data_IF_054209132817
#
_entry.id   IF_054209132817
#
_cell.length_a   1.000
_cell.length_b   1.000
_cell.length_c   1.000
_cell.angle_alpha   90.00
_cell.angle_beta   90.00
_cell.angle_gamma   90.00
#
_symmetry.space_group_name_H-M   'P 1'
#
loop_
_entity.id
_entity.type
_entity.pdbx_description
1 polymer ?
#
# COMPACT_ATOMS: atom_id res chain seq x y z
N UNK A 1 -46.12 -14.57 12.06
CA UNK A 1 -45.96 -16.25 12.17
C UNK A 1 -47.48 -16.66 11.48
N UNK A 2 -47.15 -16.82 9.89
CA UNK A 2 -47.73 -17.42 9.18
C UNK A 2 -46.64 -18.63 8.79
N UNK A 3 -46.96 -19.93 9.13
CA UNK A 3 -46.48 -20.74 8.69
C UNK A 3 -47.08 -21.46 7.31
N UNK A 4 -46.49 -21.08 5.33
CA UNK A 4 -46.69 -21.84 4.65
C UNK A 4 -46.39 -23.23 4.84
N UNK A 5 -47.29 -24.52 4.33
CA UNK A 5 -47.28 -26.02 4.44
C UNK A 5 -46.14 -25.81 2.81
N UNK A 6 -45.25 -27.03 3.29
CA UNK A 6 -44.26 -27.26 2.02
C UNK A 6 -45.59 -28.27 0.86
N UNK A 7 -45.62 -27.84 -0.37
CA UNK A 7 -46.78 -28.94 -1.44
C UNK A 7 -45.26 -29.73 -1.29
N UNK A 8 -46.00 -31.05 -0.88
CA UNK A 8 -45.41 -32.26 -1.47
C UNK A 8 -46.01 -32.97 -2.48
N UNK A 9 -45.56 -32.74 -3.71
CA UNK A 9 -46.05 -33.31 -4.94
C UNK A 9 -46.18 -34.68 -4.80
N UNK A 10 -47.52 -35.32 -4.36
CA UNK A 10 -47.52 -36.76 -4.16
C UNK A 10 -47.57 -37.31 -5.78
N UNK A 11 -46.63 -38.06 -6.05
CA UNK A 11 -46.92 -38.49 -8.07
C UNK A 11 -47.55 -40.15 -7.74
N UNK A 12 -48.63 -39.77 -7.94
CA UNK A 12 -49.63 -41.27 -8.00
C UNK A 12 -49.45 -41.26 -9.54
N UNK A 13 -48.75 -42.89 -9.52
CA UNK A 13 -48.61 -43.07 -10.65
C UNK A 13 -49.42 -44.10 -10.71
N UNK A 14 -50.79 -43.99 -11.93
CA UNK A 14 -51.56 -45.27 -11.89
C UNK A 14 -50.97 -46.56 -12.90
N UNK A 15 -51.24 -47.29 -12.02
CA UNK A 15 -50.86 -48.71 -12.33
C UNK A 15 -51.78 -49.33 -13.46
N UNK A 16 -52.19 -48.61 -14.32
CA UNK A 16 -53.36 -49.00 -15.68
C UNK A 16 -52.19 -49.75 -16.54
N UNK A 17 -51.02 -49.90 -16.83
CA UNK A 17 -50.49 -50.44 -17.87
C UNK A 17 -49.14 -51.24 -17.22
N UNK A 18 -49.29 -51.95 -16.59
CA UNK A 18 -48.59 -52.74 -15.90
C UNK A 18 -46.77 -52.92 -16.85
N UNK A 19 -46.87 -52.93 -18.30
CA UNK A 19 -45.90 -53.32 -19.11
C UNK A 19 -44.62 -51.83 -19.07
N UNK A 20 -45.62 -50.99 -19.43
CA UNK A 20 -44.80 -49.79 -19.48
C UNK A 20 -44.17 -48.95 -17.80
N UNK A 21 -44.84 -49.19 -16.85
CA UNK A 21 -44.58 -48.71 -15.87
C UNK A 21 -43.29 -50.01 -15.12
N UNK A 22 -43.45 -51.29 -15.49
CA UNK A 22 -42.06 -51.98 -15.07
C UNK A 22 -41.15 -52.11 -16.06
N UNK A 23 -41.07 -51.34 -17.20
CA UNK A 23 -39.87 -50.80 -18.39
C UNK A 23 -39.42 -49.68 -17.59
N UNK A 24 -40.36 -48.42 -17.26
CA UNK A 24 -39.68 -47.46 -16.70
C UNK A 24 -39.00 -47.67 -15.40
N UNK A 25 -39.69 -48.46 -14.30
CA UNK A 25 -38.37 -48.90 -13.29
C UNK A 25 -37.43 -49.60 -13.67
N UNK A 26 -37.66 -50.19 -14.80
CA UNK A 26 -36.26 -51.01 -14.96
C UNK A 26 -35.47 -50.07 -15.75
N UNK A 27 -35.61 -49.10 -16.25
CA UNK A 27 -34.74 -48.11 -16.87
C UNK A 27 -34.54 -47.03 -15.76
N UNK A 28 -35.00 -46.32 -15.19
CA UNK A 28 -34.42 -45.58 -13.93
C UNK A 28 -33.85 -46.62 -12.76
N UNK A 29 -34.25 -47.82 -12.28
CA UNK A 29 -32.94 -48.33 -11.55
C UNK A 29 -31.49 -49.15 -12.15
N UNK A 30 -31.85 -49.54 -13.90
CA UNK A 30 -30.35 -49.34 -14.41
C UNK A 30 -29.95 -48.12 -14.38
N UNK A 31 -30.50 -47.01 -15.29
CA UNK A 31 -30.00 -45.74 -14.70
C UNK A 31 -29.27 -45.11 -13.25
N UNK A 32 -30.10 -45.61 -12.17
CA UNK A 32 -29.33 -45.47 -10.97
C UNK A 32 -28.54 -46.63 -10.30
N UNK A 33 -28.44 -47.43 -10.57
CA UNK A 33 -27.32 -48.95 -10.41
C UNK A 33 -26.16 -48.13 -11.56
N UNK A 34 -26.45 -47.67 -12.66
CA UNK A 34 -25.23 -47.58 -13.09
C UNK A 34 -24.35 -46.07 -12.53
N UNK A 35 -25.36 -45.33 -12.26
CA UNK A 35 -24.80 -43.53 -11.71
C UNK A 35 -24.28 -44.44 -10.41
N UNK A 36 -24.74 -44.72 -9.07
CA UNK A 36 -24.19 -45.73 -8.19
C UNK A 36 -22.83 -46.62 -8.62
N UNK A 37 -22.80 -47.23 -9.64
CA UNK A 37 -21.67 -48.14 -9.94
C UNK A 37 -20.54 -47.01 -10.28
N UNK A 38 -20.81 -45.92 -11.38
CA UNK A 38 -19.79 -45.12 -11.36
C UNK A 38 -19.21 -43.97 -10.38
N UNK A 39 -20.23 -43.75 -9.44
CA UNK A 39 -19.86 -42.91 -8.05
C UNK A 39 -18.83 -43.41 -7.21
N UNK A 40 -19.13 -45.01 -7.04
CA UNK A 40 -18.30 -45.90 -6.18
C UNK A 40 -17.07 -46.52 -7.02
N UNK A 41 -16.99 -45.97 -8.52
CA UNK A 41 -15.72 -46.63 -9.28
C UNK A 41 -14.82 -44.99 -8.95
N UNK A 42 -15.49 -44.14 -9.27
CA UNK A 42 -14.78 -42.98 -8.54
C UNK A 42 -13.90 -42.41 -7.56
N UNK A 43 -14.66 -42.88 -6.75
CA UNK A 43 -14.07 -43.33 -4.87
C UNK A 43 -13.18 -44.35 -4.68
N UNK A 44 -13.13 -45.17 -5.59
CA UNK A 44 -12.39 -46.37 -5.88
C UNK A 44 -10.88 -45.45 -6.54
N UNK A 45 -10.86 -45.04 -7.85
CA UNK A 45 -9.65 -44.76 -8.50
C UNK A 45 -9.34 -43.42 -7.95
N UNK A 46 -9.55 -42.74 -7.05
CA UNK A 46 -9.33 -41.55 -6.53
C UNK A 46 -8.61 -42.16 -4.84
N UNK A 47 -8.69 -42.98 -4.47
CA UNK A 47 -8.63 -43.21 -2.94
C UNK A 47 -7.77 -43.77 -2.98
N UNK A 48 -7.42 -44.90 -3.44
CA UNK A 48 -6.27 -45.61 -3.71
C UNK A 48 -4.61 -45.47 -2.89
N UNK A 49 -4.01 -46.21 -2.12
CA UNK A 49 -2.60 -46.22 -1.12
C UNK A 49 -1.59 -46.81 -1.79
N UNK A 50 -1.32 -47.32 -2.78
CA UNK A 50 -0.75 -48.78 -3.22
C UNK A 50 -0.38 -48.15 -4.42
N UNK A 51 0.77 -48.97 -5.15
CA UNK A 51 1.05 -48.98 -6.63
C UNK A 51 0.06 -50.31 -6.88
N UNK A 52 -0.31 -51.18 -6.51
CA UNK A 52 -0.47 -52.52 -6.89
C UNK A 52 -1.93 -52.70 -7.12
N UNK A 53 -2.65 -51.29 -6.09
CA UNK A 53 -4.41 -51.08 -6.19
C UNK A 53 -4.31 -50.44 -7.50
N UNK A 54 -3.84 -49.46 -7.77
CA UNK A 54 -3.92 -48.36 -8.98
C UNK A 54 -3.73 -49.39 -10.42
N UNK A 55 -3.04 -50.35 -10.44
CA UNK A 55 -2.70 -51.32 -11.02
C UNK A 55 -3.56 -51.95 -11.65
N UNK A 56 -4.38 -52.88 -10.72
CA UNK A 56 -5.40 -53.26 -10.67
C UNK A 56 -6.39 -52.38 -11.18
N UNK A 57 -6.54 -51.28 -11.01
CA UNK A 57 -7.85 -50.16 -11.64
C UNK A 57 -7.25 -50.32 -13.14
N UNK A 58 -6.24 -50.40 -13.25
CA UNK A 58 -5.44 -49.73 -14.98
C UNK A 58 -5.88 -51.03 -15.39
N UNK A 59 -5.44 -52.31 -15.60
CA UNK A 59 -6.07 -53.44 -15.60
C UNK A 59 -7.34 -53.63 -16.10
N UNK A 60 -8.26 -52.95 -15.41
CA UNK A 60 -9.87 -53.19 -15.81
C UNK A 60 -9.96 -51.63 -16.59
N UNK A 61 -9.08 -50.57 -16.85
CA UNK A 61 -9.63 -49.38 -17.59
C UNK A 61 -8.42 -48.89 -17.95
N UNK A 62 -7.49 -49.31 -18.51
CA UNK A 62 -5.76 -48.70 -19.13
C UNK A 62 -6.13 -46.95 -19.68
N UNK A 63 -6.67 -46.88 -19.12
CA UNK A 63 -7.19 -45.15 -20.15
C UNK A 63 -8.53 -44.19 -18.57
N UNK A 64 -8.49 -44.95 -17.64
CA UNK A 64 -8.14 -44.01 -16.63
C UNK A 64 -8.04 -43.05 -15.83
N UNK A 65 -7.72 -41.76 -16.50
CA UNK A 65 -6.69 -40.44 -16.06
C UNK A 65 -6.63 -40.18 -14.87
N UNK A 66 -7.75 -40.78 -13.95
CA UNK A 66 -7.76 -40.49 -12.53
C UNK A 66 -6.88 -41.31 -11.63
N UNK A 67 -7.10 -42.75 -12.25
CA UNK A 67 -6.15 -43.36 -11.82
C UNK A 67 -4.63 -43.37 -11.72
N UNK A 68 -4.22 -42.70 -13.31
CA UNK A 68 -2.85 -42.71 -14.01
C UNK A 68 -2.24 -41.73 -13.02
N UNK A 69 -3.22 -40.43 -12.61
CA UNK A 69 -3.19 -38.73 -12.04
C UNK A 69 -2.50 -39.39 -10.20
N UNK A 70 -3.62 -40.62 -10.24
CA UNK A 70 -3.82 -41.12 -8.42
C UNK A 70 -2.07 -42.06 -8.58
N UNK A 71 -1.78 -42.60 -9.40
CA UNK A 71 -0.68 -43.39 -9.08
C UNK A 71 0.89 -42.53 -9.35
N UNK A 72 0.67 -41.73 -10.04
CA UNK A 72 1.71 -40.53 -9.90
C UNK A 72 1.86 -39.91 -8.80
N UNK A 73 1.12 -39.69 -8.20
CA UNK A 73 1.15 -38.84 -6.72
C UNK A 73 1.38 -40.22 -5.68
N UNK A 74 1.08 -41.47 -6.15
CA UNK A 74 1.71 -42.34 -4.55
C UNK A 74 2.84 -42.69 -5.20
N UNK A 75 3.95 -42.15 -6.27
CA UNK A 75 4.79 -42.43 -7.01
C UNK A 75 5.87 -41.36 -6.07
N UNK A 76 5.28 -40.32 -5.71
CA UNK A 76 6.26 -38.81 -6.01
C UNK A 76 7.09 -39.17 -4.74
N UNK A 77 7.03 -39.91 -3.57
CA UNK A 77 8.04 -39.74 -2.84
C UNK A 77 8.95 -41.15 -2.96
N UNK A 78 8.85 -42.11 -3.75
CA UNK A 78 9.03 -43.28 -3.84
C UNK A 78 10.43 -43.51 -5.45
N UNK A 79 9.18 -43.11 -6.55
CA UNK A 79 9.87 -43.48 -8.09
C UNK A 79 9.31 -41.96 -8.39
N UNK A 80 9.97 -40.77 -8.49
CA UNK A 80 9.94 -39.87 -9.44
C UNK A 80 9.85 -40.10 -10.66
N UNK A 81 10.30 -41.11 -11.59
CA UNK A 81 10.42 -41.39 -12.80
C UNK A 81 9.34 -41.95 -13.01
N UNK A 82 8.44 -42.80 -12.20
CA UNK A 82 7.23 -43.39 -12.50
C UNK A 82 6.25 -42.34 -12.36
N UNK A 83 6.19 -41.36 -11.28
CA UNK A 83 4.99 -40.67 -10.81
C UNK A 83 5.26 -39.88 -12.43
N UNK A 84 6.47 -38.81 -12.66
CA UNK A 84 6.07 -38.53 -13.76
C UNK A 84 5.50 -39.15 -15.12
N UNK A 85 5.72 -40.45 -15.17
CA UNK A 85 5.39 -41.33 -16.29
C UNK A 85 3.86 -41.60 -16.20
N UNK A 86 3.34 -41.72 -15.18
CA UNK A 86 1.91 -41.83 -14.73
C UNK A 86 1.25 -40.67 -14.68
N UNK A 87 1.69 -39.40 -14.16
CA UNK A 87 1.17 -37.93 -14.55
C UNK A 87 1.22 -37.25 -15.90
N UNK A 88 2.09 -37.67 -16.89
CA UNK A 88 2.20 -37.79 -18.42
C UNK A 88 1.37 -38.37 -18.60
N UNK A 89 0.85 -39.52 -18.36
CA UNK A 89 -0.37 -40.29 -19.01
C UNK A 89 -1.57 -39.73 -18.85
N UNK A 90 -1.64 -39.23 -17.40
CA UNK A 90 -2.78 -38.75 -16.98
C UNK A 90 -3.24 -37.30 -17.74
N UNK A 91 -2.44 -36.56 -18.08
CA UNK A 91 -2.29 -35.39 -19.30
C UNK A 91 -2.59 -35.55 -20.66
N UNK A 92 -2.08 -36.53 -21.35
CA UNK A 92 -2.53 -37.21 -22.47
C UNK A 92 -4.25 -37.50 -22.48
N UNK A 93 -4.46 -38.27 -21.41
CA UNK A 93 -5.71 -38.43 -21.41
C UNK A 93 -7.21 -37.22 -20.91
N UNK A 94 -6.39 -36.87 -20.06
CA UNK A 94 -7.29 -35.73 -20.04
C UNK A 94 -6.50 -34.08 -20.01
N UNK A 95 -6.33 -33.98 -21.24
CA UNK A 95 -5.43 -32.56 -21.47
C UNK A 95 -5.60 -31.34 -21.36
N UNK A 96 -7.02 -31.16 -20.58
CA UNK A 96 -7.94 -29.91 -20.06
C UNK A 96 -7.87 -29.94 -18.65
N UNK A 97 -7.26 -31.05 -17.96
CA UNK A 97 -6.98 -30.98 -16.53
C UNK A 97 -5.81 -29.89 -15.75
N UNK A 98 -6.41 -28.93 -15.39
CA UNK A 98 -5.21 -28.13 -14.88
C UNK A 98 -4.83 -29.09 -13.33
N UNK A 99 -5.63 -29.39 -12.66
CA UNK A 99 -4.44 -30.02 -11.81
C UNK A 99 -3.81 -31.36 -11.92
N UNK A 100 -3.76 -31.79 -13.20
CA UNK A 100 -2.61 -32.79 -13.80
C UNK A 100 -1.58 -32.12 -14.33
N UNK A 101 -1.46 -31.03 -14.97
CA UNK A 101 -0.86 -30.51 -15.27
C UNK A 101 0.05 -29.44 -14.11
N UNK A 102 -0.86 -29.24 -13.10
CA UNK A 102 -0.18 -28.37 -12.26
C UNK A 102 0.89 -29.72 -11.55
N UNK A 103 0.47 -30.56 -11.36
CA UNK A 103 1.07 -31.79 -10.23
C UNK A 103 2.68 -32.68 -11.33
N UNK A 104 2.24 -32.47 -12.70
CA UNK A 104 3.05 -32.76 -13.64
C UNK A 104 4.27 -31.38 -13.46
N UNK A 105 4.31 -30.76 -13.91
CA UNK A 105 4.95 -29.46 -13.37
C UNK A 105 5.76 -29.29 -12.15
N UNK A 106 5.03 -30.21 -10.91
CA UNK A 106 5.73 -29.91 -9.66
C UNK A 106 6.66 -31.16 -10.03
N UNK A 107 6.42 -32.27 -10.69
CA UNK A 107 6.87 -33.43 -10.49
C UNK A 107 8.22 -33.22 -10.83
N UNK A 108 7.84 -32.70 -13.05
CA UNK A 108 9.29 -32.70 -13.25
C UNK A 108 10.37 -31.32 -12.62
N UNK A 109 9.79 -30.00 -12.01
CA UNK A 109 10.68 -29.38 -10.74
C UNK A 109 11.46 -30.07 -10.32
N UNK A 110 10.94 -30.87 -9.31
CA UNK A 110 11.23 -31.53 -8.11
C UNK A 110 12.72 -32.70 -8.76
N UNK A 111 12.86 -33.18 -10.03
CA UNK A 111 13.88 -34.12 -10.69
C UNK A 111 14.77 -33.01 -11.26
N UNK A 112 14.85 -32.06 -11.46
CA UNK A 112 15.26 -30.47 -13.07
C UNK A 112 15.03 -31.32 -14.14
N UNK A 113 14.22 -31.95 -14.54
CA UNK A 113 13.30 -31.66 -15.67
C UNK A 113 13.38 -30.63 -16.15
N UNK A 114 13.97 -29.49 -16.75
CA UNK A 114 13.17 -28.63 -17.08
C UNK A 114 12.54 -28.51 -18.21
N UNK A 115 12.84 -29.05 -19.36
CA UNK A 115 12.06 -29.24 -20.68
C UNK A 115 10.76 -29.20 -20.00
N UNK A 116 10.16 -30.97 -19.47
CA UNK A 116 9.11 -31.61 -18.90
C UNK A 116 8.47 -30.20 -18.31
N UNK A 117 8.43 -29.54 -16.93
CA UNK A 117 8.14 -28.63 -16.50
C UNK A 117 7.76 -27.10 -16.89
N UNK A 118 8.73 -26.56 -18.19
CA UNK A 118 8.30 -25.62 -19.25
C UNK A 118 7.25 -26.16 -19.64
N UNK A 119 6.81 -27.19 -20.10
CA UNK A 119 6.22 -27.36 -21.15
C UNK A 119 4.69 -27.78 -20.48
N UNK A 120 4.78 -28.15 -19.18
CA UNK A 120 3.53 -28.67 -17.86
C UNK A 120 2.95 -27.05 -17.69
N UNK A 121 4.03 -25.98 -17.07
CA UNK A 121 3.78 -24.74 -17.22
C UNK A 121 3.26 -23.88 -18.05
N UNK A 122 3.80 -24.40 -19.16
CA UNK A 122 2.90 -23.31 -20.22
C UNK A 122 1.77 -23.87 -20.63
N UNK A 123 1.30 -25.09 -20.78
CA UNK A 123 0.36 -25.58 -20.79
C UNK A 123 -0.65 -25.05 -19.68
N UNK A 124 -0.47 -25.09 -18.37
CA UNK A 124 -1.30 -24.98 -17.75
C UNK A 124 -1.66 -23.44 -17.36
N UNK A 125 -0.75 -22.57 -18.02
CA UNK A 125 -1.05 -21.00 -18.36
C UNK A 125 -1.90 -20.82 -19.15
N UNK A 126 -1.66 -21.44 -20.41
CA UNK A 126 -2.72 -21.32 -21.32
C UNK A 126 -3.99 -21.97 -20.83
N UNK A 127 -3.88 -23.13 -20.01
CA UNK A 127 -5.82 -23.61 -19.66
C UNK A 127 -6.33 -22.18 -18.92
N UNK A 128 -5.21 -21.81 -18.21
CA UNK A 128 -6.09 -21.40 -16.76
C UNK A 128 -5.34 -19.62 -16.42
N UNK A 129 -5.10 -18.50 -18.14
CA UNK A 129 -4.44 -17.33 -18.09
C UNK A 129 -5.02 -16.37 -17.39
N UNK A 130 -6.01 -16.26 -16.53
CA UNK A 130 -6.51 -15.60 -15.46
C UNK A 130 -6.37 -15.73 -14.06
N UNK A 131 -5.72 -17.18 -13.91
CA UNK A 131 -5.75 -17.35 -12.49
C UNK A 131 -3.99 -16.75 -11.94
N UNK A 132 -4.21 -15.85 -10.85
CA UNK A 132 -3.10 -15.18 -10.41
C UNK A 132 -1.99 -16.56 -9.57
N UNK A 133 -2.56 -17.19 -9.02
CA UNK A 133 -1.64 -18.37 -7.95
C UNK A 133 -0.46 -18.85 -8.92
N UNK A 134 -0.99 -18.92 -10.58
CA UNK A 134 -0.22 -20.01 -11.81
C UNK A 134 0.75 -18.87 -12.22
N UNK A 135 0.48 -17.85 -12.21
CA UNK A 135 1.54 -16.44 -13.14
C UNK A 135 2.71 -17.07 -11.37
N UNK A 136 2.18 -16.60 -10.20
CA UNK A 136 3.17 -16.59 -9.38
C UNK A 136 4.23 -17.46 -9.33
N UNK A 137 3.51 -19.05 -9.24
CA UNK A 137 4.49 -20.43 -9.55
C UNK A 137 4.85 -20.20 -10.41
N UNK A 138 4.97 -19.79 -11.30
CA UNK A 138 5.20 -19.65 -12.81
C UNK A 138 6.89 -18.90 -12.83
N UNK A 139 6.44 -17.58 -12.36
CA UNK A 139 7.23 -16.46 -12.21
C UNK A 139 8.40 -17.11 -10.96
N UNK A 140 8.57 -17.43 -9.49
CA UNK A 140 8.99 -17.88 -9.20
C UNK A 140 10.04 -19.12 -9.48
N UNK A 141 9.34 -20.16 -10.36
CA UNK A 141 10.32 -20.87 -10.71
C UNK A 141 11.26 -20.25 -11.87
N UNK A 142 10.72 -19.60 -12.64
CA UNK A 142 11.51 -19.26 -13.71
C UNK A 142 12.76 -18.04 -13.08
N UNK A 143 12.38 -17.76 -12.12
CA UNK A 143 13.04 -16.63 -11.30
C UNK A 143 14.31 -17.57 -10.30
N UNK A 144 14.12 -18.90 -10.07
CA UNK A 144 15.45 -19.95 -9.49
C UNK A 144 15.92 -20.22 -10.38
N UNK A 145 15.19 -20.42 -11.49
CA UNK A 145 15.98 -20.94 -12.30
C UNK A 145 16.66 -20.08 -13.35
N UNK A 146 17.00 -18.71 -12.85
CA UNK A 146 17.41 -17.69 -13.12
C UNK A 146 17.30 -17.37 -15.03
N UNK A 147 15.99 -17.17 -15.36
CA UNK A 147 15.22 -17.32 -16.58
C UNK A 147 14.58 -15.67 -16.27
N UNK A 148 15.19 -14.90 -16.45
CA UNK A 148 14.90 -13.58 -15.91
C UNK A 148 13.63 -12.51 -16.65
N UNK A 149 13.56 -12.88 -17.66
CA UNK A 149 12.74 -12.30 -18.84
C UNK A 149 11.35 -12.98 -18.76
N UNK A 150 11.47 -14.84 -18.40
CA UNK A 150 10.13 -15.60 -18.44
C UNK A 150 9.48 -14.97 -16.61
N UNK A 151 10.18 -15.04 -16.17
CA UNK A 151 9.82 -14.56 -14.70
C UNK A 151 9.44 -13.01 -14.39
N UNK A 152 9.77 -11.76 -15.56
CA UNK A 152 9.38 -10.83 -15.50
C UNK A 152 8.18 -10.46 -16.31
N UNK A 153 8.17 -11.28 -17.37
CA UNK A 153 6.43 -11.32 -17.72
C UNK A 153 5.61 -12.25 -17.18
N UNK A 154 5.34 -13.01 -16.43
CA UNK A 154 4.76 -13.99 -15.26
C UNK A 154 4.54 -12.73 -14.16
N UNK A 155 5.15 -12.28 -13.81
CA UNK A 155 4.98 -11.25 -12.90
C UNK A 155 4.18 -10.02 -13.06
N UNK A 156 4.72 -9.50 -14.01
CA UNK A 156 4.05 -8.51 -14.76
C UNK A 156 2.34 -9.09 -15.29
N UNK A 157 1.96 -9.97 -15.83
CA UNK A 157 0.80 -10.63 -16.29
C UNK A 157 0.07 -10.56 -14.51
N UNK A 158 0.50 -11.07 -13.44
CA UNK A 158 0.01 -11.43 -12.07
C UNK A 158 -0.81 -10.34 -11.64
N UNK A 159 0.69 -8.99 -11.69
CA UNK A 159 0.16 -7.72 -10.88
C UNK A 159 -1.12 -7.56 -12.20
N UNK A 160 -0.94 -7.76 -13.47
CA UNK A 160 -2.29 -6.71 -14.04
C UNK A 160 -3.66 -7.42 -13.54
N UNK A 161 -3.93 -8.89 -12.94
CA UNK A 161 -4.70 -9.92 -12.29
C UNK A 161 -4.85 -9.43 -11.33
N UNK A 162 -4.08 -9.31 -10.59
CA UNK A 162 -4.02 -9.44 -8.74
C UNK A 162 -2.98 -8.76 -8.50
N UNK A 163 -3.52 -7.44 -8.66
CA UNK A 163 -2.27 -5.92 -7.33
C UNK A 163 -1.82 -6.29 -5.91
N UNK A 164 -2.60 -7.35 -5.28
CA UNK A 164 -2.18 -8.01 -3.91
C UNK A 164 -0.85 -8.27 -3.87
N UNK A 165 -0.35 -8.49 -4.70
CA UNK A 165 0.83 -9.64 -5.07
C UNK A 165 1.61 -9.06 -5.22
N UNK A 166 1.55 -7.25 -4.91
CA UNK A 166 2.72 -6.44 -5.62
C UNK A 166 3.96 -6.37 -4.56
N UNK A 167 3.58 -6.18 -3.54
CA UNK A 167 4.80 -6.15 -2.35
C UNK A 167 5.19 -7.63 -2.82
N UNK A 168 4.61 -8.77 -2.54
CA UNK A 168 5.54 -10.12 -2.61
C UNK A 168 6.14 -10.27 -3.86
N UNK A 169 6.27 -9.69 -4.68
CA UNK A 169 6.48 -9.61 -5.99
C UNK A 169 7.95 -9.03 -5.53
N UNK A 170 7.51 -7.87 -5.63
CA UNK A 170 9.00 -6.90 -5.82
C UNK A 170 9.84 -7.21 -4.59
N UNK A 171 9.55 -7.90 -3.29
CA UNK A 171 10.48 -8.71 -2.53
C UNK A 171 11.23 -10.18 -3.28
N UNK A 172 10.33 -10.43 -4.00
CA UNK A 172 11.07 -11.86 -4.99
C UNK A 172 11.73 -11.14 -5.54
N UNK A 173 11.78 -9.80 -6.42
CA UNK A 173 12.40 -9.41 -7.28
C UNK A 173 13.81 -8.61 -7.18
N UNK A 174 13.75 -8.46 -5.35
CA UNK A 174 14.83 -7.38 -5.31
C UNK A 174 16.46 -8.11 -5.22
N UNK A 175 16.16 -9.41 -5.46
CA UNK A 175 17.29 -10.14 -5.28
C UNK A 175 17.66 -9.89 -6.97
N UNK A 176 17.40 -9.61 -8.00
CA UNK A 176 17.80 -9.47 -9.20
C UNK A 176 18.68 -7.53 -9.25
N UNK A 177 18.38 -7.06 -7.80
CA UNK A 177 19.11 -5.39 -7.73
C UNK A 177 19.10 -4.91 -9.08
N UNK A 178 18.02 -4.68 -10.19
CA UNK A 178 18.28 -3.88 -11.27
C UNK A 178 16.66 -3.43 -11.33
N UNK A 179 17.03 -2.46 -10.21
CA UNK A 179 15.28 -1.90 -10.27
C UNK A 179 14.51 -1.08 -11.67
N UNK A 180 15.13 -0.22 -12.23
CA UNK A 180 15.01 0.29 -13.23
C UNK A 180 14.41 -0.86 -14.86
N UNK A 181 14.98 -2.24 -14.80
CA UNK A 181 14.62 -3.37 -15.29
C UNK A 181 13.40 -3.90 -14.94
N UNK A 182 13.28 -3.80 -13.79
CA UNK A 182 11.78 -4.18 -13.01
C UNK A 182 10.66 -3.39 -13.56
N UNK A 183 11.10 -1.91 -12.75
CA UNK A 183 9.78 -1.22 -13.09
C UNK A 183 10.09 -1.41 -15.04
N UNK A 184 11.06 -1.23 -15.85
CA UNK A 184 10.45 -1.03 -17.36
C UNK A 184 9.86 -2.54 -18.18
N UNK A 185 9.77 -3.33 -17.47
CA UNK A 185 9.41 -4.96 -17.88
C UNK A 185 8.07 -5.34 -17.19
N UNK A 186 7.86 -4.95 -15.86
CA UNK A 186 7.14 -5.32 -15.20
C UNK A 186 5.52 -3.93 -14.85
N UNK A 187 6.07 -2.67 -14.59
CA UNK A 187 5.39 -1.96 -14.33
C UNK A 187 4.94 -0.57 -15.35
N UNK A 188 6.02 -0.73 -16.13
CA UNK A 188 5.64 0.32 -17.47
C UNK A 188 4.31 0.95 -17.57
N UNK A 189 4.27 -0.73 -18.23
CA UNK A 189 2.91 -0.58 -18.98
C UNK A 189 1.63 -0.50 -18.45
N UNK A 190 1.66 -0.57 -16.79
CA UNK A 190 0.32 -0.68 -16.28
C UNK A 190 -0.15 0.63 -16.29
N UNK A 191 -1.53 0.69 -16.40
CA UNK A 191 -2.42 1.68 -16.12
C UNK A 191 -2.81 2.15 -14.35
N UNK A 192 -2.24 1.69 -13.70
CA UNK A 192 -2.30 1.63 -12.12
C UNK A 192 -1.50 2.04 -11.50
N UNK A 193 -1.60 3.47 -11.60
CA UNK A 193 -0.05 4.43 -10.87
C UNK A 193 -0.56 4.22 -9.01
N UNK A 194 -1.31 3.43 -8.75
CA UNK A 194 -0.89 3.39 -7.39
C UNK A 194 0.21 1.83 -7.02
N UNK A 195 0.20 1.19 -8.22
CA UNK A 195 1.33 -0.22 -8.03
C UNK A 195 2.72 0.35 -8.44
N UNK A 196 2.86 1.40 -8.88
CA UNK A 196 3.97 2.24 -9.62
C UNK A 196 4.46 2.78 -8.29
N UNK A 197 4.04 3.90 -7.67
CA UNK A 197 3.89 4.87 -6.79
C UNK A 197 4.67 3.56 -5.54
N UNK A 198 3.57 2.52 -5.25
CA UNK A 198 4.05 1.48 -4.32
C UNK A 198 5.41 0.88 -4.34
N UNK A 199 6.07 0.80 -5.58
CA UNK A 199 7.11 0.37 -6.07
C UNK A 199 8.36 1.15 -5.07
N UNK A 200 7.85 2.62 -5.97
CA UNK A 200 8.86 3.85 -5.51
C UNK A 200 8.98 3.81 -3.59
N UNK A 201 8.03 3.80 -2.98
CA UNK A 201 7.82 3.28 -1.87
C UNK A 201 8.67 1.90 -1.49
N UNK A 202 8.22 0.85 -1.95
CA UNK A 202 9.11 -0.29 -1.67
C UNK A 202 10.81 -0.09 -1.10
N UNK A 203 11.60 0.69 -2.77
CA UNK A 203 13.15 0.96 -2.69
C UNK A 203 13.14 1.06 -1.91
N UNK A 204 12.41 2.54 -1.58
CA UNK A 204 12.94 3.48 0.01
C UNK A 204 12.99 2.75 0.98
N UNK A 205 12.27 1.50 1.15
CA UNK A 205 12.02 0.81 2.49
C UNK A 205 13.45 -0.19 2.52
N UNK A 206 14.42 -0.28 1.12
CA UNK A 206 15.29 -1.15 1.13
C UNK A 206 16.48 0.07 0.66
N UNK A 207 15.94 1.17 1.22
CA UNK A 207 17.25 2.01 1.16
C UNK A 207 18.23 2.51 -0.09
N UNK A 208 17.15 1.90 -1.42
CA UNK A 208 17.22 2.36 -2.96
C UNK A 208 17.04 3.45 -3.12
N UNK A 209 17.14 4.95 -2.10
CA UNK A 209 16.66 6.54 -2.31
C UNK A 209 16.84 6.76 -3.98
N UNK A 210 18.02 6.45 -4.65
CA UNK A 210 18.23 6.69 -6.01
C UNK A 210 17.50 6.16 -7.31
N UNK A 211 17.73 5.13 -6.64
CA UNK A 211 16.36 4.22 -7.90
C UNK A 211 14.82 4.63 -7.96
N UNK A 212 14.90 4.53 -6.19
CA UNK A 212 13.77 5.53 -5.59
C UNK A 212 13.15 6.77 -6.45
N UNK A 213 14.07 7.45 -6.67
CA UNK A 213 13.60 8.70 -7.13
C UNK A 213 13.87 8.74 -8.50
N UNK A 214 14.38 8.08 -8.80
CA UNK A 214 14.86 7.94 -10.36
C UNK A 214 13.33 7.39 -11.07
N UNK A 215 13.23 6.55 -10.61
CA UNK A 215 11.75 5.57 -11.00
C UNK A 215 10.40 7.02 -10.80
N UNK A 216 10.46 7.36 -9.71
CA UNK A 216 9.33 8.51 -9.26
C UNK A 216 9.30 9.22 -10.48
N UNK A 217 10.55 9.95 -10.92
CA UNK A 217 10.14 10.70 -12.13
C UNK A 217 10.02 10.61 -13.54
N UNK A 218 9.93 9.02 -13.32
CA UNK A 218 9.45 7.92 -14.50
C UNK A 218 8.04 7.82 -14.27
N UNK A 219 7.50 7.70 -13.38
CA UNK A 219 5.66 7.73 -12.85
C UNK A 219 5.16 8.70 -12.96
N UNK A 220 5.42 10.20 -12.81
CA UNK A 220 5.03 10.94 -12.61
C UNK A 220 4.77 11.49 -14.15
N UNK A 221 5.47 11.16 -15.02
CA UNK A 221 5.68 12.16 -16.98
C UNK A 221 3.94 11.51 -17.20
N UNK A 222 3.74 10.21 -16.53
CA UNK A 222 2.24 9.75 -17.20
C UNK A 222 1.05 8.98 -16.46
N UNK A 223 1.38 9.70 -15.26
CA UNK A 223 0.88 9.38 -13.69
C UNK A 223 -0.79 9.47 -14.03
N UNK A 224 -2.04 9.16 -13.84
CA UNK A 224 -3.07 9.09 -13.57
C UNK A 224 -3.20 9.49 -11.82
N UNK A 225 -4.29 10.33 -11.62
CA UNK A 225 -4.40 10.76 -10.54
C UNK A 225 -4.28 9.24 -9.95
N UNK A 226 -3.99 9.31 -8.43
CA UNK A 226 -3.59 8.63 -7.68
C UNK A 226 -3.94 8.85 -5.96
N UNK A 227 -4.69 8.08 -4.87
CA UNK A 227 -4.45 9.24 -3.82
C UNK A 227 -3.56 9.50 -2.94
N UNK A 228 -3.23 10.53 -1.84
CA UNK A 228 -1.99 10.93 -1.72
C UNK A 228 -1.26 9.90 -0.82
N UNK A 229 -2.20 8.86 0.21
CA UNK A 229 -1.60 8.09 0.85
C UNK A 229 -0.77 6.85 0.17
N UNK A 230 -0.75 7.05 -1.14
CA UNK A 230 0.42 6.13 -1.82
C UNK A 230 1.73 6.80 -1.73
N UNK A 231 1.63 8.07 -1.90
CA UNK A 231 3.16 8.62 -2.11
C UNK A 231 3.38 9.00 -0.34
N UNK A 232 2.67 9.00 0.26
CA UNK A 232 3.05 9.82 1.89
C UNK A 232 4.30 9.08 2.36
N UNK A 233 4.24 7.72 2.54
CA UNK A 233 5.09 7.16 3.33
C UNK A 233 7.00 7.29 2.47
N UNK A 234 6.65 7.71 1.32
CA UNK A 234 8.05 7.38 0.35
C UNK A 234 8.33 9.06 0.72
N UNK A 235 7.34 10.03 0.85
CA UNK A 235 7.51 11.87 1.04
C UNK A 235 8.16 11.76 2.73
N UNK A 236 7.48 11.41 3.71
CA UNK A 236 8.26 11.42 5.19
C UNK A 236 9.30 10.70 5.40
N UNK A 237 9.39 9.64 4.60
CA UNK A 237 10.95 9.36 4.42
C UNK A 237 12.18 9.99 3.97
N UNK A 238 11.89 10.74 2.83
CA UNK A 238 12.77 11.77 2.11
C UNK A 238 13.20 12.81 3.10
N UNK A 239 11.87 13.34 3.99
CA UNK A 239 12.11 14.50 4.56
C UNK A 239 12.71 14.58 5.46
N UNK A 240 12.48 12.90 6.06
CA UNK A 240 13.23 12.42 8.09
C UNK A 240 14.33 12.20 7.93
N UNK A 241 15.07 11.33 6.35
CA UNK A 241 15.99 11.29 6.10
C UNK A 241 17.15 12.58 5.64
N UNK A 242 16.15 14.13 5.85
CA UNK A 242 16.70 15.42 5.15
C UNK A 242 17.37 15.53 3.53
N UNK A 243 16.76 14.49 3.05
CA UNK A 243 16.58 14.87 1.01
C UNK A 243 15.52 15.85 0.63
N UNK A 244 15.81 16.46 1.58
CA UNK A 244 15.14 18.09 1.30
C UNK A 244 14.68 18.40 0.08
N UNK A 245 15.46 18.18 -0.69
CA UNK A 245 15.35 18.97 -2.45
C UNK A 245 14.87 17.83 -3.11
N UNK A 246 14.78 17.00 -3.22
CA UNK A 246 14.00 15.54 -3.82
C UNK A 246 12.24 15.62 -3.21
N UNK A 247 12.03 15.82 -2.04
CA UNK A 247 10.83 15.88 -1.07
C UNK A 247 10.05 17.00 -1.78
N UNK A 248 11.00 17.90 -1.84
CA UNK A 248 9.98 19.15 -2.60
C UNK A 248 9.92 19.06 -3.99
N UNK A 249 10.28 18.06 -5.04
CA UNK A 249 10.08 17.76 -6.40
C UNK A 249 8.89 16.94 -6.43
N UNK A 250 9.01 16.09 -5.21
CA UNK A 250 8.02 14.76 -5.17
C UNK A 250 6.79 15.66 -4.92
N UNK A 251 6.61 16.59 -3.96
CA UNK A 251 5.17 17.77 -3.33
C UNK A 251 5.02 18.61 -4.62
N UNK A 252 5.79 19.03 -5.46
CA UNK A 252 5.72 19.86 -6.66
C UNK A 252 4.39 18.81 -7.80
N UNK A 253 5.60 17.65 -7.62
CA UNK A 253 4.55 16.80 -8.68
C UNK A 253 3.36 16.34 -8.18
N UNK A 254 2.94 16.58 -6.88
CA UNK A 254 1.97 15.87 -6.06
C UNK A 254 0.58 16.91 -6.46
N UNK A 255 1.56 18.34 -6.17
CA UNK A 255 0.29 19.45 -7.04
C UNK A 255 0.13 19.64 -8.19
N UNK A 256 0.95 19.41 -8.47
CA UNK A 256 0.75 19.35 -10.24
C UNK A 256 -0.26 18.54 -11.20
N UNK A 257 -0.04 17.15 -10.24
CA UNK A 257 -1.10 16.11 -10.65
C UNK A 257 -2.32 16.36 -9.95
N UNK A 258 -2.57 17.33 -9.02
CA UNK A 258 -3.80 17.47 -8.23
C UNK A 258 -4.03 17.10 -7.22
N UNK A 259 -3.20 16.19 -6.50
CA UNK A 259 -3.39 15.31 -5.91
C UNK A 259 -3.26 16.27 -4.37
N UNK A 260 -2.33 17.27 -4.37
CA UNK A 260 -2.06 18.07 -3.10
C UNK A 260 -2.62 19.62 -3.84
N UNK A 261 -3.75 19.88 -3.24
CA UNK A 261 -4.44 21.69 -3.69
C UNK A 261 -3.30 22.22 -2.92
N UNK A 262 -2.55 23.53 -3.40
CA UNK A 262 -2.37 24.44 -2.77
C UNK A 262 -3.54 25.33 -2.26
N UNK A 263 -3.63 26.00 -1.40
CA UNK A 263 -4.77 27.03 -0.66
C UNK A 263 -4.53 28.00 -2.30
N UNK A 264 -5.35 29.25 -2.36
CA UNK A 264 -6.07 29.93 -3.43
C UNK A 264 -5.45 31.28 -2.59
N UNK A 265 -4.27 31.28 -1.92
CA UNK A 265 -3.84 32.56 -1.33
C UNK A 265 -3.00 33.53 -2.00
N UNK A 266 -3.61 34.47 -2.35
CA UNK A 266 -2.72 35.36 -3.07
C UNK A 266 -1.44 35.82 -2.92
N UNK A 267 -0.41 35.16 -1.78
CA UNK A 267 0.91 34.95 -1.35
C UNK A 267 1.70 33.99 -1.92
N UNK A 268 2.06 34.23 -3.24
CA UNK A 268 3.44 33.83 -3.73
C UNK A 268 4.17 33.09 -3.00
N UNK A 269 4.58 33.83 -1.89
CA UNK A 269 5.91 33.75 -1.27
C UNK A 269 5.69 33.10 0.36
N UNK A 270 4.56 32.25 0.52
CA UNK A 270 4.43 31.90 1.78
C UNK A 270 5.42 30.81 1.47
N UNK A 271 5.96 30.49 2.35
CA UNK A 271 6.11 29.11 3.11
C UNK A 271 5.52 28.03 3.55
N UNK A 272 4.87 28.88 4.54
CA UNK A 272 3.73 27.70 5.00
C UNK A 272 2.79 27.33 4.39
N UNK A 273 1.96 25.91 4.29
CA UNK A 273 1.08 25.71 3.60
C UNK A 273 -0.03 25.23 4.23
N UNK A 274 -1.21 25.36 4.37
CA UNK A 274 -2.43 25.63 4.67
C UNK A 274 -2.29 26.32 6.14
N UNK A 275 -1.64 27.92 5.98
CA UNK A 275 -1.56 28.25 7.00
C UNK A 275 -3.07 29.20 7.55
N UNK A 276 -3.65 28.84 6.88
CA UNK A 276 -5.18 29.67 7.28
C UNK A 276 -6.28 28.40 7.61
N UNK A 277 -5.85 27.33 7.79
CA UNK A 277 -6.71 25.87 8.45
C UNK A 277 -7.67 26.20 7.71
N UNK A 278 -7.93 26.48 6.97
CA UNK A 278 -9.31 26.12 5.88
C UNK A 278 -9.51 24.68 5.28
N UNK A 279 -8.58 24.42 5.30
CA UNK A 279 -8.67 22.44 5.03
C UNK A 279 -8.10 21.92 5.98
N UNK A 280 -8.88 20.64 6.22
CA UNK A 280 -8.33 19.70 6.85
C UNK A 280 -6.39 18.84 6.37
N UNK A 281 -5.76 18.94 7.56
CA UNK A 281 -4.60 18.92 6.86
C UNK A 281 -4.50 17.24 6.62
N UNK A 282 -3.39 17.21 6.39
CA UNK A 282 -2.65 15.83 5.61
C UNK A 282 -2.26 14.81 6.79
N UNK A 283 -2.15 15.56 7.77
CA UNK A 283 -1.23 14.94 8.71
C UNK A 283 0.39 13.92 8.26
N UNK A 284 0.84 14.51 7.64
CA UNK A 284 2.09 14.12 6.50
C UNK A 284 2.89 15.32 6.11
N UNK A 285 4.01 15.13 5.04
CA UNK A 285 5.01 15.34 4.97
C UNK A 285 4.94 17.34 4.88
N UNK A 286 5.03 17.67 4.18
CA UNK A 286 5.03 19.82 4.02
C UNK A 286 3.49 20.17 4.33
N UNK A 287 2.71 19.47 5.46
CA UNK A 287 1.61 19.82 5.82
C UNK A 287 1.64 19.68 7.30
N UNK A 288 0.53 20.56 7.96
CA UNK A 288 0.42 20.42 9.79
C UNK A 288 0.12 19.03 9.51
N UNK A 289 1.12 18.63 10.68
CA UNK A 289 0.70 17.48 11.39
C UNK A 289 0.37 17.57 13.35
N UNK A 290 0.01 16.94 14.02
CA UNK A 290 -0.40 16.23 14.82
C UNK A 290 -0.13 15.30 15.81
N UNK A 291 0.41 15.67 16.99
CA UNK A 291 0.74 14.53 17.93
C UNK A 291 -0.05 14.54 18.81
N UNK A 292 -1.19 12.85 18.83
CA UNK A 292 -2.19 12.70 19.85
C UNK A 292 -1.54 12.48 20.96
N UNK A 293 -1.66 13.74 22.09
CA UNK A 293 -1.10 12.89 23.56
C UNK A 293 -2.88 13.08 24.31
N UNK A 294 -2.48 12.16 25.58
CA UNK A 294 -3.76 11.80 26.43
C UNK A 294 -4.02 13.48 27.38
N UNK A 295 -3.05 14.17 27.27
CA UNK A 295 -3.36 15.36 28.04
C UNK A 295 -4.01 16.08 26.81
N UNK A 296 -4.01 16.51 25.54
CA UNK A 296 -3.80 17.35 24.72
C UNK A 296 -4.70 17.16 23.43
N UNK A 297 -5.74 17.83 23.10
CA UNK A 297 -6.44 17.44 22.23
C UNK A 297 -6.63 18.86 20.55
N UNK A 298 -5.75 18.58 20.14
CA UNK A 298 -5.56 19.38 18.15
C UNK A 298 -7.01 19.19 17.86
N UNK A 299 -7.81 20.56 17.41
CA UNK A 299 -8.52 20.78 16.23
C UNK A 299 -8.97 21.62 15.69
N UNK A 300 -8.32 21.23 14.06
CA UNK A 300 -8.13 21.95 13.11
C UNK A 300 -9.52 22.08 12.23
N UNK A 301 -10.76 22.16 12.77
CA UNK A 301 -11.93 22.93 12.62
C UNK A 301 -13.03 23.12 13.47
N UNK A 302 -11.85 24.28 14.15
CA UNK A 302 -12.20 25.04 15.20
C UNK A 302 -13.13 25.98 14.91
N UNK A 303 -14.49 26.54 15.41
CA UNK A 303 -15.17 27.48 14.83
C UNK A 303 -14.68 28.69 15.41
N UNK A 304 -14.71 30.32 15.31
CA UNK A 304 -14.27 31.47 15.37
C UNK A 304 -12.62 31.78 15.21
N UNK A 305 -13.13 31.86 13.95
CA UNK A 305 -11.49 32.13 13.21
C UNK A 305 -11.02 33.26 13.19
N UNK A 306 -9.94 33.36 13.18
CA UNK A 306 -9.44 34.78 13.29
C UNK A 306 -9.97 35.34 11.42
N UNK A 307 -9.57 34.52 10.75
CA UNK A 307 -9.58 35.00 9.00
C UNK A 307 -10.73 33.51 8.48
N UNK A 308 -11.54 33.48 7.73
CA UNK A 308 -12.04 32.65 7.23
C UNK A 308 -13.29 31.94 8.06
N UNK A 309 -13.28 30.46 8.25
CA UNK A 309 -14.22 29.79 8.86
C UNK A 309 -13.69 28.83 9.93
N UNK A 310 -12.18 28.38 9.55
CA UNK A 310 -12.06 27.55 10.59
C UNK A 310 -10.28 28.13 10.67
N UNK A 311 -9.85 27.50 12.10
CA UNK A 311 -8.75 27.52 13.07
C UNK A 311 -8.56 26.57 13.64
N UNK A 312 -7.01 26.78 14.00
CA UNK A 312 -6.28 25.41 14.73
C UNK A 312 -7.38 25.78 15.96
N UNK A 313 -7.53 24.73 16.96
CA UNK A 313 -7.22 25.29 18.95
C UNK A 313 -6.31 24.01 19.06
N UNK A 314 -6.50 24.43 20.00
CA UNK A 314 -5.38 23.05 21.14
C UNK A 314 -5.94 23.03 22.88
N UNK A 315 -6.53 22.12 23.20
CA UNK A 315 -7.30 21.98 24.52
C UNK A 315 -6.46 21.18 25.16
N UNK A 316 -5.85 22.19 26.39
CA UNK A 316 -4.76 21.61 27.23
C UNK A 316 -5.62 20.82 28.29
N UNK A 317 -5.53 19.55 28.96
CA UNK A 317 -6.12 19.22 30.10
C UNK A 317 -4.76 18.49 31.14
N UNK A 318 -3.58 18.84 30.76
CA UNK A 318 -2.96 17.88 31.69
C UNK A 318 -2.43 18.54 33.10
N UNK A 319 -2.20 17.22 34.26
CA UNK A 319 -1.89 17.37 35.24
C UNK A 319 -0.52 17.71 35.46
N UNK A 320 0.36 17.56 34.56
CA UNK A 320 1.84 17.63 34.69
C UNK A 320 2.38 18.76 34.05
N UNK A 321 3.35 19.10 34.62
CA UNK A 321 4.41 19.74 33.46
C UNK A 321 5.31 19.02 32.77
N UNK A 322 5.11 19.49 31.86
CA UNK A 322 5.43 18.87 30.26
C UNK A 322 5.96 19.39 29.07
N UNK A 323 6.96 19.24 28.95
CA UNK A 323 6.78 20.02 27.44
C UNK A 323 6.02 19.47 26.35
N UNK A 324 4.92 20.55 25.55
CA UNK A 324 4.11 19.73 24.65
C UNK A 324 4.11 20.33 23.36
N UNK A 325 4.78 19.60 22.16
CA UNK A 325 4.79 20.08 21.06
C UNK A 325 3.81 19.43 20.06
N UNK A 326 2.39 19.85 20.42
CA UNK A 326 1.37 19.09 19.92
C UNK A 326 1.30 18.81 18.45
N UNK A 327 1.37 20.26 17.61
CA UNK A 327 1.24 20.85 15.88
C UNK A 327 2.37 21.09 15.72
N UNK A 328 2.77 20.77 14.44
CA UNK A 328 3.96 21.20 13.42
C UNK A 328 3.57 20.61 12.11
N UNK A 329 4.68 21.83 11.48
CA UNK A 329 4.57 21.65 9.75
C UNK A 329 6.48 21.64 9.95
N UNK A 330 6.56 20.65 8.85
CA UNK A 330 7.98 21.08 8.37
C UNK A 330 8.30 21.64 7.02
N UNK A 331 8.77 23.19 6.80
CA UNK A 331 8.65 23.64 5.98
C UNK A 331 10.10 23.86 5.38
N UNK A 332 10.03 23.74 3.81
CA UNK A 332 11.88 24.05 3.74
C UNK A 332 12.26 25.21 3.43
N UNK A 333 13.44 25.79 3.54
CA UNK A 333 13.80 26.91 3.72
C UNK A 333 15.41 26.66 3.06
N UNK A 334 15.22 27.68 2.54
CA UNK A 334 17.29 28.04 1.65
C UNK A 334 17.85 28.38 3.24
N UNK A 335 19.60 28.07 3.11
CA UNK A 335 20.38 28.10 3.80
C UNK A 335 20.52 29.78 4.23
N UNK A 336 21.39 30.36 4.83
CA UNK A 336 21.98 31.80 4.92
C UNK A 336 21.14 32.81 5.04
N UNK A 337 19.80 32.62 5.01
CA UNK A 337 18.53 33.55 4.50
C UNK A 337 17.84 33.93 5.80
N UNK A 338 17.14 35.57 6.19
CA UNK A 338 16.38 35.51 7.01
C UNK A 338 14.96 35.65 6.78
N UNK A 339 14.03 34.79 7.99
CA UNK A 339 12.40 34.84 7.88
C UNK A 339 11.89 35.47 8.54
N UNK A 340 10.71 35.31 8.79
CA UNK A 340 9.74 36.24 8.92
C UNK A 340 8.53 35.15 9.55
N UNK A 341 8.18 34.76 10.41
CA UNK A 341 7.39 33.98 10.70
C UNK A 341 6.18 35.04 11.84
N UNK A 342 5.03 35.08 11.59
CA UNK A 342 3.77 35.74 11.80
C UNK A 342 2.61 34.77 11.84
N UNK A 343 1.47 34.95 12.68
CA UNK A 343 0.46 34.42 12.80
C UNK A 343 -0.57 35.24 13.99
N UNK A 344 -1.54 34.84 14.04
CA UNK A 344 -2.97 35.24 14.99
C UNK A 344 -2.62 34.32 16.07
N UNK A 345 -2.93 34.66 17.39
CA UNK A 345 -3.20 33.72 18.35
C UNK A 345 -4.06 34.24 19.32
N UNK A 346 -4.92 33.56 19.76
CA UNK A 346 -6.07 33.54 21.57
C UNK A 346 -5.57 32.60 22.13
N UNK A 347 -6.29 33.23 23.65
CA UNK A 347 -6.02 32.29 24.20
C UNK A 347 -7.44 32.03 25.43
N UNK A 348 -7.68 31.32 25.87
CA UNK A 348 -8.77 31.43 27.26
C UNK A 348 -8.31 30.48 28.51
N UNK A 349 -8.52 31.06 29.33
CA UNK A 349 -8.33 30.20 31.00
C UNK A 349 -6.95 29.70 30.73
N UNK A 350 -5.84 29.61 30.09
CA UNK A 350 -4.72 29.57 29.97
C UNK A 350 -3.95 29.27 31.81
N UNK A 351 -3.70 28.37 32.42
CA UNK A 351 -3.72 28.72 33.79
C UNK A 351 -1.85 28.77 34.71
N UNK A 352 -1.13 28.30 33.08
CA UNK A 352 0.54 28.19 33.39
C UNK A 352 0.73 29.67 33.24
N UNK A 353 1.79 29.77 33.99
CA UNK A 353 3.53 30.69 34.15
C UNK A 353 3.34 30.36 32.49
N UNK A 354 4.23 29.24 31.98
CA UNK A 354 4.11 29.31 30.44
C UNK A 354 3.36 28.60 29.70
N UNK A 355 2.78 29.87 29.22
CA UNK A 355 1.44 29.34 27.87
C UNK A 355 1.81 28.70 27.06
N UNK A 356 1.25 28.18 25.47
CA UNK A 356 2.06 27.76 24.21
C UNK A 356 2.18 29.30 23.67
N UNK A 357 3.23 28.71 22.80
CA UNK A 357 4.05 29.92 22.15
C UNK A 357 4.16 29.03 20.18
N UNK A 358 4.65 30.03 19.43
CA UNK A 358 5.16 29.60 18.33
C UNK A 358 7.00 29.11 18.76
N UNK A 359 7.28 27.97 17.79
CA UNK A 359 8.19 27.58 17.85
C UNK A 359 9.17 27.48 16.56
N UNK A 360 10.14 27.99 16.34
CA UNK A 360 10.81 27.38 15.19
C UNK A 360 12.89 26.68 15.23
N UNK A 361 12.51 25.22 14.98
CA UNK A 361 13.84 24.73 15.09
C UNK A 361 14.12 23.93 13.77
N UNK A 362 15.44 24.85 13.66
CA UNK A 362 16.30 23.16 12.36
C UNK A 362 15.73 22.14 12.40
N UNK A 363 15.70 21.17 11.58
CA UNK A 363 15.07 19.74 11.86
C UNK A 363 16.34 18.79 12.21
N UNK A 364 17.40 18.94 11.20
CA UNK A 364 18.23 18.23 11.61
C UNK A 364 19.53 18.48 12.63
N UNK A 365 19.50 20.36 12.89
CA UNK A 365 20.22 20.29 13.91
C UNK A 365 19.55 21.68 14.82
N UNK A 366 18.61 21.36 15.94
CA UNK A 366 18.25 21.85 16.27
C UNK A 366 19.21 23.23 17.96
N UNK A 367 20.31 22.81 17.48
CA UNK A 367 20.97 23.75 18.87
C UNK A 367 21.81 25.03 17.27
N UNK A 368 21.47 24.74 16.11
CA UNK A 368 21.50 25.83 15.38
C UNK A 368 20.51 26.82 15.03
N UNK A 369 19.22 26.53 15.04
CA UNK A 369 17.92 27.31 15.32
C UNK A 369 16.60 26.91 16.28
N UNK A 370 16.73 27.90 17.34
CA UNK A 370 15.82 27.70 17.83
C UNK A 370 15.34 28.84 18.53
N UNK A 371 14.20 29.42 17.73
CA UNK A 371 13.71 30.39 18.02
C UNK A 371 12.20 30.62 18.70
N UNK A 372 11.74 31.27 19.31
CA UNK A 372 10.72 31.61 20.07
C UNK A 372 9.90 32.71 20.28
N UNK A 373 8.38 32.43 20.17
CA UNK A 373 7.76 34.15 19.91
C UNK A 373 7.45 34.26 21.69
N UNK A 374 6.91 34.71 22.35
CA UNK A 374 6.18 35.06 23.54
C UNK A 374 5.55 34.57 23.97
N UNK A 375 5.28 33.85 24.80
CA UNK A 375 4.14 32.80 25.49
C UNK A 375 3.14 33.62 25.80
N UNK A 376 1.89 33.00 25.20
CA UNK A 376 0.14 32.86 25.75
C UNK A 376 -0.73 32.69 26.63
N UNK A 377 -0.38 33.65 28.12
CA UNK A 377 -1.15 32.83 29.11
C UNK A 377 -2.26 33.93 29.67
N UNK A 378 -3.13 32.95 30.12
CA UNK A 378 -4.07 33.88 30.65
C UNK A 378 -5.34 33.64 29.48
N UNK A 379 -6.10 34.71 29.39
CA UNK A 379 -7.52 34.82 28.37
C UNK A 379 -6.81 36.31 27.72
N UNK A 380 -6.86 36.15 26.44
CA UNK A 380 -6.62 37.02 25.68
C UNK A 380 -7.36 36.87 24.50
N UNK A 381 -7.89 38.27 23.60
CA UNK A 381 -8.42 38.01 22.70
C UNK A 381 -7.22 37.84 20.95
N UNK A 382 -8.00 37.76 19.93
CA UNK A 382 -7.02 37.90 19.09
C UNK A 382 -5.81 38.79 18.47
N UNK A 383 -4.99 38.98 18.73
CA UNK A 383 -3.56 39.32 18.73
C UNK A 383 -2.12 39.19 17.80
N UNK A 384 -1.83 39.67 16.89
CA UNK A 384 -0.65 39.10 16.31
C UNK A 384 0.73 38.79 16.89
N UNK A 385 1.12 37.47 16.62
CA UNK A 385 2.54 36.86 17.25
C UNK A 385 3.61 37.36 15.91
N UNK A 386 4.45 37.47 16.14
CA UNK A 386 5.98 37.64 15.54
C UNK A 386 6.97 37.57 16.03
N UNK A 387 8.06 36.35 14.68
CA UNK A 387 9.14 36.16 15.06
C UNK A 387 10.16 36.02 14.06
N UNK A 388 11.28 36.60 13.74
CA UNK A 388 12.07 36.58 12.88
C UNK A 388 13.32 35.77 13.49
N UNK A 389 14.12 35.35 12.48
CA UNK A 389 14.97 33.54 12.48
C UNK A 389 15.82 33.97 10.91
N UNK A 390 17.26 33.28 11.18
CA UNK A 390 18.23 32.99 10.16
C UNK A 390 18.55 31.60 10.04
N UNK A 391 18.02 31.14 9.04
CA UNK A 391 18.86 30.05 8.65
C UNK A 391 20.26 29.74 8.94
N UNK A 392 20.99 28.38 9.03
CA UNK A 392 22.28 28.23 9.19
C UNK A 392 22.71 27.89 7.84
N UNK A 393 23.69 27.52 7.57
CA UNK A 393 24.57 27.41 5.98
C UNK A 393 24.09 26.18 5.90
N UNK A 394 24.09 25.04 6.45
CA UNK A 394 23.17 23.82 6.43
C UNK A 394 21.84 23.11 6.60
N UNK A 395 20.79 24.42 6.68
CA UNK A 395 19.58 24.65 7.15
C UNK A 395 18.55 24.05 5.55
N UNK A 396 17.84 23.25 5.93
CA UNK A 396 17.58 23.00 4.40
C UNK A 396 16.05 23.11 4.67
N UNK A 397 15.75 22.67 5.69
CA UNK A 397 14.08 22.70 6.92
C UNK A 397 14.16 23.25 7.95
N UNK A 398 12.87 23.73 8.38
CA UNK A 398 12.90 24.33 9.81
C UNK A 398 11.04 23.36 10.15
N UNK A 399 11.55 23.06 11.35
CA UNK A 399 9.94 22.55 12.28
C UNK A 399 9.28 24.08 12.80
N UNK A 400 8.26 24.30 12.22
CA UNK A 400 7.33 25.49 12.89
C UNK A 400 6.33 24.68 13.82
N UNK A 401 6.33 25.40 14.94
CA UNK A 401 5.21 24.55 15.72
C UNK A 401 4.33 25.33 16.72
N UNK A 402 3.48 24.77 17.26
CA UNK A 402 3.08 25.29 18.70
C UNK A 402 4.42 24.62 19.73
N UNK A 403 4.40 25.31 20.32
CA UNK A 403 5.23 24.73 21.61
C UNK A 403 4.65 24.89 22.82
N UNK A 404 4.86 24.30 23.74
CA UNK A 404 4.38 24.76 25.51
C UNK A 404 5.98 24.17 26.04
N UNK A 405 6.61 25.38 26.58
CA UNK A 405 7.84 25.10 27.58
C UNK A 405 7.51 24.77 28.95
N UNK A 406 8.29 23.68 29.77
CA UNK A 406 8.14 23.64 30.96
C UNK A 406 7.66 25.10 31.90
N UNK A 407 6.63 25.12 32.64
CA UNK A 407 6.16 26.00 33.79
C UNK A 407 7.26 26.31 34.97
N UNK A 408 7.75 27.08 35.73
CA UNK A 408 8.46 27.49 36.44
C UNK A 408 7.81 27.96 37.79
N UNK A 409 6.77 28.71 37.79
CA UNK A 409 6.23 28.63 38.80
C UNK A 409 4.67 27.94 39.01
N UNK A 410 4.52 28.04 40.91
CA UNK A 410 3.26 27.15 40.77
C UNK A 410 1.78 28.10 40.35
N UNK A 411 0.84 27.55 39.43
CA UNK A 411 0.93 26.22 38.98
C UNK A 411 1.41 25.46 37.79
N UNK A 412 2.50 24.59 38.09
CA UNK A 412 3.34 24.17 37.05
C UNK A 412 2.20 22.88 35.95
N UNK A 413 0.84 22.83 36.62
CA UNK A 413 0.19 22.21 35.50
C UNK A 413 -0.69 23.15 34.51
N UNK A 414 -0.98 22.64 33.43
CA UNK A 414 -1.77 23.62 32.20
C UNK A 414 -2.85 23.14 32.07
N UNK A 415 -3.77 24.16 31.93
CA UNK A 415 -5.31 24.06 31.34
C UNK A 415 -6.02 25.15 30.59
N UNK A 416 -7.08 25.27 30.09
CA UNK A 416 -7.37 25.88 28.84
C UNK A 416 -7.10 25.64 27.81
N UNK A 417 -7.17 26.72 26.64
CA UNK A 417 -7.55 26.61 24.66
C UNK A 417 -6.34 27.86 24.73
N UNK A 418 -6.15 27.33 23.20
CA UNK A 418 -5.38 28.20 22.56
C UNK A 418 -5.74 27.91 21.25
N UNK A 419 -6.05 29.12 20.57
CA UNK A 419 -6.57 29.15 19.08
C UNK A 419 -4.97 29.78 18.30
N UNK A 420 -4.51 28.67 16.80
CA UNK A 420 -3.87 29.69 16.52
C UNK A 420 -4.54 29.74 14.54
N UNK A 421 -4.07 31.07 14.20
CA UNK A 421 -4.35 31.21 12.33
C UNK A 421 -3.82 31.76 12.17
N UNK A 422 -4.07 31.94 10.61
CA UNK A 422 -3.40 33.33 9.43
C UNK A 422 -1.67 32.54 9.57
N UNK A 423 -1.12 31.68 9.91
CA UNK A 423 0.23 31.88 9.79
C UNK A 423 0.67 31.58 8.42
N UNK A 424 1.71 32.33 8.32
CA UNK A 424 2.55 33.28 7.41
C UNK A 424 4.34 32.76 7.60
N UNK A 425 4.80 32.52 7.01
CA UNK A 425 6.38 32.56 6.51
C UNK A 425 6.85 32.85 5.64
N UNK A 426 7.74 33.51 5.87
CA UNK A 426 8.15 34.73 4.88
C UNK A 426 9.97 34.74 4.35
N UNK A 427 10.04 34.42 3.48
CA UNK A 427 11.85 35.63 3.62
C UNK A 427 11.69 36.53 3.26
N UNK A 428 12.73 37.51 3.95
CA UNK A 428 12.89 38.79 4.04
C UNK A 428 14.24 39.71 3.11
N UNK A 429 14.66 38.43 2.63
CA UNK A 429 15.88 38.50 2.02
C UNK A 429 15.64 37.83 0.56
N UNK A 430 15.29 37.37 0.21
CA UNK A 430 14.97 36.41 -1.11
C UNK A 430 15.23 36.99 -2.26
N UNK A 431 14.13 37.97 -2.03
CA UNK A 431 13.99 38.85 -3.13
C UNK A 431 15.20 39.41 -3.64
N UNK A 432 16.46 39.17 -2.99
CA UNK A 432 17.86 40.51 -3.62
C UNK A 432 18.55 39.27 -4.67
N UNK A 433 18.26 37.97 -4.45
CA UNK A 433 18.89 37.13 -5.45
C UNK A 433 18.45 37.13 -6.90
N UNK A 434 17.03 37.14 -6.53
CA UNK A 434 15.92 36.91 -8.34
C UNK A 434 16.40 38.03 -8.92
N UNK A 435 16.66 39.43 -8.55
CA UNK A 435 16.85 40.28 -9.62
C UNK A 435 18.10 40.54 -9.53
N UNK A 436 19.13 39.81 -8.86
CA UNK A 436 20.52 40.26 -9.14
C UNK A 436 20.89 39.07 -10.30
N UNK A 437 20.01 38.05 -10.21
CA UNK A 437 20.11 36.95 -11.30
C UNK A 437 19.43 37.39 -12.78
N UNK A 438 18.48 38.22 -12.90
CA UNK A 438 17.22 38.63 -14.27
C UNK A 438 18.37 39.76 -14.69
N UNK A 439 19.46 40.36 -14.04
CA UNK A 439 19.92 41.51 -14.49
C UNK A 439 21.06 41.38 -15.04
N UNK A 440 21.41 40.05 -15.18
CA UNK A 440 22.88 39.77 -16.21
C UNK A 440 22.71 38.79 -17.26
N UNK A 441 21.57 39.03 -18.21
CA UNK A 441 21.81 38.24 -19.25
C UNK A 441 20.93 39.36 -20.58
#
# INVERSE_FOLDING_TARGET
>A
MISRPLCVARIEVSLREGSQSLLFLLIVGSISLFLAAETALVGVTSSFKTPSEGRLILAFDANDSRAEYRLGQVYEDTDSAESIRHLRRATELSPYSRLYWSELASACESVGDTQCADEATGRLLELCPMVPLYHWQAAQTYLRKNRLDLALAQFRRLLQLDPAYAWASWDSLQTVKQPELIFRKVLADSKDSEIKVGYVDFLSTQEDYDAAYGIWRQVVTDARPFPFSSAEAYLDRLIDLGRIEEAIHVWQDLERLGIVQRPDVDEKDDLIFNGDFERPPLNAAFDWRSDQAAYLRADFSASGAYHGARCLRVDFTGPRNNEYEPVYQIVPVLPDHRYALAAYVRSEDITSDSGPCLRVRDTKQPSFQDAMSETTVGTTDWHPVRLSFSSGPETRSVRVSVWRPLGRDFPMDISGSFWLDAVSLKCTDCAVEKDALEGQH
#
